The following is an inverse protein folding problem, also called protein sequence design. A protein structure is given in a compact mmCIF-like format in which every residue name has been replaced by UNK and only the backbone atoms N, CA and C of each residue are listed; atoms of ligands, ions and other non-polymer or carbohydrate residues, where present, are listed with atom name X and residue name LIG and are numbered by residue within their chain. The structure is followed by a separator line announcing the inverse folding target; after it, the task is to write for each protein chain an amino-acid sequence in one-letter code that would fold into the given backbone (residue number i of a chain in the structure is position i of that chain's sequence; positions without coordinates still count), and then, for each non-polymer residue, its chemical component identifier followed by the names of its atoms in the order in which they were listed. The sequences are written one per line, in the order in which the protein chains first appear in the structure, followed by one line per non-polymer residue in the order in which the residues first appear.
data_IF_431788053309
#
_entry.id   IF_431788053309
#
_cell.length_a   1.000
_cell.length_b   1.000
_cell.length_c   1.000
_cell.angle_alpha   90.00
_cell.angle_beta   90.00
_cell.angle_gamma   90.00
#
_symmetry.space_group_name_H-M   'P 1'
#
loop_
_entity.id
_entity.type
_entity.pdbx_description
1 polymer ?
#
# COMPACT_ATOMS: atom_id res chain seq x y z
N UNK A 1 -0.04 -21.97 -11.14
CA UNK A 1 0.60 -20.90 -10.33
C UNK A 1 0.20 -20.70 -9.15
N UNK A 2 1.45 -19.84 -8.44
CA UNK A 2 1.07 -19.27 -6.86
C UNK A 2 0.02 -18.52 -6.96
N UNK A 3 -0.95 -18.34 -5.76
CA UNK A 3 -2.24 -17.82 -5.62
C UNK A 3 -1.48 -15.78 -5.49
N UNK A 4 -2.21 -15.36 -5.79
CA UNK A 4 -1.79 -14.07 -6.03
C UNK A 4 -2.78 -13.12 -4.68
N UNK A 5 -1.48 -12.22 -3.60
CA UNK A 5 -1.55 -11.99 -2.51
C UNK A 5 -2.58 -10.89 -3.06
N UNK A 6 -3.68 -10.85 -1.77
CA UNK A 6 -4.87 -9.61 -1.86
C UNK A 6 -4.62 -9.11 -0.37
N UNK A 7 -3.92 -7.38 -0.98
CA UNK A 7 -4.01 -6.14 -0.11
C UNK A 7 -5.25 -5.67 0.33
N UNK A 8 -5.48 -5.55 1.58
CA UNK A 8 -6.92 -4.61 1.87
C UNK A 8 -6.43 -3.05 2.14
N UNK A 9 -6.95 -2.30 1.30
CA UNK A 9 -6.26 -1.19 0.94
C UNK A 9 -6.74 -0.58 2.36
N UNK A 10 -5.85 0.09 3.42
CA UNK A 10 -6.68 0.78 4.26
C UNK A 10 -7.51 -0.23 5.37
N UNK A 11 -7.14 -1.69 5.08
CA UNK A 11 -8.36 -2.51 5.39
C UNK A 11 -9.44 -2.68 4.44
N UNK A 12 -10.73 -2.96 4.95
CA UNK A 12 -11.53 -3.43 4.18
C UNK A 12 -12.90 -2.14 4.21
N UNK A 13 -11.60 -0.87 3.62
CA UNK A 13 -12.41 0.66 3.28
C UNK A 13 -13.53 0.90 2.54
N UNK A 14 -14.47 -0.06 1.84
CA UNK A 14 -15.29 -0.05 1.22
C UNK A 14 -16.86 -0.30 1.55
N UNK A 15 -16.40 -0.81 3.50
CA UNK A 15 -17.47 -1.00 4.10
C UNK A 15 -17.42 -0.53 5.22
N UNK A 16 -16.14 -0.46 5.66
CA UNK A 16 -15.47 0.06 7.39
C UNK A 16 -14.93 1.23 7.17
N UNK A 17 -14.18 1.92 8.04
CA UNK A 17 -14.02 3.18 8.34
C UNK A 17 -12.25 2.75 7.84
N UNK A 18 -11.95 3.33 6.81
CA UNK A 18 -10.65 3.27 6.65
C UNK A 18 -9.66 3.69 7.80
N UNK A 19 -8.61 2.70 7.55
CA UNK A 19 -7.16 2.67 8.41
C UNK A 19 -7.62 2.82 10.35
N UNK A 20 -8.29 1.84 10.56
CA UNK A 20 -8.84 1.64 11.46
C UNK A 20 -8.94 -0.15 12.01
N UNK A 21 -8.23 -0.23 13.40
CA UNK A 21 -8.41 -1.96 13.72
C UNK A 21 -9.32 -2.85 13.42
N UNK A 22 -10.58 -2.27 13.44
CA UNK A 22 -12.06 -3.15 12.58
C UNK A 22 -11.67 -2.98 11.31
N UNK A 23 -11.41 -2.14 10.56
CA UNK A 23 -11.26 -2.27 9.08
C UNK A 23 -10.24 -3.56 8.78
N UNK A 24 -8.89 -3.53 9.25
CA UNK A 24 -8.06 -4.50 9.20
C UNK A 24 -8.79 -5.98 9.55
N UNK A 25 -9.26 -5.88 10.38
CA UNK A 25 -10.05 -7.48 11.09
C UNK A 25 -10.75 -7.90 10.18
N UNK A 26 -12.02 -7.10 9.26
CA UNK A 26 -12.90 -7.25 8.43
C UNK A 26 -11.94 -7.56 6.82
N UNK A 27 -11.26 -6.95 6.69
CA UNK A 27 -10.16 -7.69 5.74
C UNK A 27 -9.71 -8.81 5.76
N UNK A 28 -8.81 -9.07 7.11
CA UNK A 28 -8.61 -10.27 6.88
C UNK A 28 -10.08 -11.40 7.19
N UNK A 29 -10.72 -11.72 7.80
CA UNK A 29 -11.81 -12.26 7.39
C UNK A 29 -12.77 -12.01 6.29
N UNK A 30 -12.12 -11.01 4.94
CA UNK A 30 -12.46 -10.97 4.05
C UNK A 30 -11.42 -12.00 3.09
N UNK A 31 -10.73 -12.17 3.67
CA UNK A 31 -9.44 -13.31 2.93
C UNK A 31 -8.42 -12.51 2.61
N UNK A 32 -8.34 -11.15 2.98
CA UNK A 32 -6.71 -10.79 1.89
C UNK A 32 -5.69 -11.32 3.61
N UNK A 33 -4.24 -11.38 2.89
CA UNK A 33 -3.30 -11.87 3.29
C UNK A 33 -2.44 -11.08 3.91
N UNK A 34 -2.50 -9.58 3.22
CA UNK A 34 -1.61 -8.29 3.81
C UNK A 34 -2.90 -7.32 3.71
N UNK A 35 -2.84 -6.73 5.03
CA UNK A 35 -3.34 -4.89 5.49
C UNK A 35 -2.73 -3.72 5.09
N UNK A 36 -3.17 -2.97 3.91
CA UNK A 36 -2.00 -2.11 3.43
C UNK A 36 -2.68 -1.20 4.67
N UNK A 37 -1.66 0.02 5.07
CA UNK A 37 -1.64 1.01 5.66
C UNK A 37 -0.89 2.32 5.69
N UNK A 38 -1.63 3.33 6.09
CA UNK A 38 -0.48 4.80 5.81
C UNK A 38 -0.24 5.04 7.30
N UNK A 39 0.90 5.81 7.33
CA UNK A 39 1.62 5.83 8.52
C UNK A 39 2.02 7.85 8.93
N UNK A 40 1.48 8.54 9.40
CA UNK A 40 2.33 9.87 9.38
C UNK A 40 2.68 9.88 11.21
N UNK A 41 3.73 11.26 11.64
CA UNK A 41 4.07 11.08 12.97
C UNK A 41 3.03 12.58 13.50
N UNK A 42 2.97 12.55 14.61
CA UNK A 42 2.41 13.69 15.10
C UNK A 42 3.46 14.51 15.91
N UNK A 43 3.03 15.60 16.72
CA UNK A 43 4.64 16.46 17.09
C UNK A 43 5.06 16.18 18.10
N UNK A 44 4.18 15.49 19.05
CA UNK A 44 4.86 15.09 20.07
C UNK A 44 5.24 13.33 20.03
N UNK A 45 5.52 12.89 18.70
CA UNK A 45 6.14 11.99 18.14
C UNK A 45 5.47 10.34 17.84
N UNK A 46 4.66 10.21 17.95
CA UNK A 46 3.51 9.50 18.20
C UNK A 46 3.21 9.08 16.48
N UNK A 47 3.42 7.53 16.10
CA UNK A 47 3.12 7.12 15.12
C UNK A 47 1.72 6.72 14.72
N UNK A 48 0.95 7.48 13.94
CA UNK A 48 -0.10 7.02 14.09
C UNK A 48 -0.55 6.86 12.78
N UNK A 49 -1.91 5.82 12.44
CA UNK A 49 -2.41 5.62 11.38
C UNK A 49 -3.86 6.17 10.52
N UNK A 50 -3.09 6.49 9.22
CA UNK A 50 -4.37 7.53 8.60
C UNK A 50 -3.54 7.94 7.57
N UNK A 51 -4.58 8.42 6.38
CA UNK A 51 -3.94 8.98 5.23
C UNK A 51 -3.62 9.56 4.81
N UNK A 52 -4.59 10.65 5.32
CA UNK A 52 -4.40 12.23 4.97
C UNK A 52 -3.50 13.36 6.33
N UNK A 53 -2.70 14.33 5.48
CA UNK A 53 -2.27 14.92 6.33
C UNK A 53 -2.78 16.02 7.40
N UNK A 54 -4.19 16.12 7.25
CA UNK A 54 -5.33 16.33 7.77
C UNK A 54 -6.22 15.58 8.17
N UNK A 55 -6.53 16.07 9.38
CA UNK A 55 -7.81 15.11 10.08
C UNK A 55 -8.97 15.21 9.45
N UNK A 56 -9.77 16.45 8.36
CA UNK A 56 -10.59 16.58 8.07
C UNK A 56 -11.68 15.70 8.01
N UNK A 57 -11.22 15.18 6.40
CA UNK A 57 -11.92 13.90 5.96
C UNK A 57 -12.75 12.73 6.62
N UNK A 58 -11.62 12.16 7.42
CA UNK A 58 -11.79 11.41 8.01
C UNK A 58 -12.11 10.86 9.80
N UNK A 59 -11.80 12.29 10.09
CA UNK A 59 -12.11 12.82 11.70
C UNK A 59 -13.05 13.73 11.89
N UNK A 60 -13.51 14.39 10.65
CA UNK A 60 -14.75 15.62 10.48
C UNK A 60 -13.95 17.22 11.70
N UNK A 61 -12.54 16.82 12.01
CA UNK A 61 -11.43 18.34 12.75
C UNK A 61 -10.46 18.62 11.46
N UNK A 62 -10.15 20.02 11.94
CA UNK A 62 -9.13 20.52 11.15
C UNK A 62 -7.76 20.94 12.00
N UNK A 63 -7.05 19.50 11.78
CA UNK A 63 -5.97 19.29 12.69
C UNK A 63 -4.95 19.03 11.68
N UNK A 64 -3.60 19.64 11.36
CA UNK A 64 -2.70 18.86 10.59
C UNK A 64 -1.73 17.95 11.37
N UNK A 65 -1.86 16.68 11.16
CA UNK A 65 -0.92 15.78 12.31
C UNK A 65 -0.05 16.18 12.22
N UNK A 66 1.43 16.31 11.78
CA UNK A 66 2.79 16.40 11.96
C UNK A 66 2.64 18.09 13.01
N UNK A 67 1.72 18.86 13.05
CA UNK A 67 1.81 19.95 14.16
C UNK A 67 0.49 19.96 15.14
N UNK A 68 0.28 18.49 15.69
CA UNK A 68 -0.76 18.34 16.51
C UNK A 68 -0.29 17.31 17.72
N UNK A 69 -1.04 17.85 18.59
CA UNK A 69 0.01 16.50 19.73
C UNK A 69 -1.08 15.44 19.36
N UNK A 70 -0.89 13.78 19.74
CA UNK A 70 -1.59 12.70 20.18
C UNK A 70 -2.27 13.11 21.18
N UNK A 71 -1.10 12.81 22.21
CA UNK A 71 -2.02 12.34 23.39
C UNK A 71 -2.89 13.91 23.88
N UNK A 72 -4.02 13.50 24.36
CA UNK A 72 -5.16 14.93 24.74
C UNK A 72 -5.69 16.00 23.62
N UNK A 73 -5.77 15.59 22.22
CA UNK A 73 -5.82 15.63 20.96
C UNK A 73 -6.19 14.74 20.10
N UNK A 74 -5.00 14.06 19.42
CA UNK A 74 -5.80 13.18 18.50
C UNK A 74 -6.29 11.57 18.71
N UNK A 75 -5.52 11.19 19.86
CA UNK A 75 -6.40 10.27 20.60
C UNK A 75 -7.67 10.35 21.56
N UNK A 76 -8.25 11.45 21.30
CA UNK A 76 -9.77 12.26 21.20
C UNK A 76 -10.45 12.17 20.01
N UNK A 77 -9.69 11.72 18.90
CA UNK A 77 -10.50 12.26 17.77
C UNK A 77 -11.53 10.41 16.97
N UNK A 78 -12.85 10.41 16.42
CA UNK A 78 -13.03 9.45 16.33
C UNK A 78 -13.62 9.39 14.65
N UNK A 79 -13.54 8.61 13.80
CA UNK A 79 -14.48 8.78 12.44
C UNK A 79 -15.47 9.04 12.34
N UNK A 80 -15.88 9.61 11.33
CA UNK A 80 -17.02 10.23 10.97
C UNK A 80 -18.00 9.05 10.87
N UNK A 81 -17.48 8.16 9.59
CA UNK A 81 -17.94 6.64 8.96
C UNK A 81 -18.21 5.95 10.42
N UNK A 82 -19.38 5.06 10.12
CA UNK A 82 -19.37 4.31 11.21
C UNK A 82 -18.55 2.59 10.85
N UNK A 83 -18.65 2.15 11.85
CA UNK A 83 -18.46 2.15 13.25
C UNK A 83 -17.53 3.20 13.92
N UNK A 84 -17.99 4.15 14.58
CA UNK A 84 -16.91 5.43 15.24
C UNK A 84 -15.77 4.51 15.87
N UNK A 85 -14.58 4.70 15.07
CA UNK A 85 -13.21 4.16 15.51
C UNK A 85 -12.54 5.31 15.93
N UNK A 86 -11.44 4.98 17.27
CA UNK A 86 -10.29 5.58 17.01
C UNK A 86 -9.34 5.61 16.24
N UNK A 87 -8.39 6.58 16.02
CA UNK A 87 -7.58 7.15 15.42
C UNK A 87 -5.94 6.15 15.63
N UNK A 88 -6.02 5.04 14.81
CA UNK A 88 -5.22 3.86 15.60
C UNK A 88 -3.36 4.67 16.12
N UNK A 89 -2.61 4.38 16.86
CA UNK A 89 -0.76 4.09 16.98
C UNK A 89 -0.41 3.03 16.19
N UNK A 90 0.84 2.52 15.48
CA UNK A 90 1.34 1.75 15.08
C UNK A 90 1.86 0.96 15.69
N UNK A 91 2.07 1.45 17.09
CA UNK A 91 1.76 0.29 18.33
C UNK A 91 0.70 -0.79 18.45
N UNK A 92 -0.22 -0.14 18.54
CA UNK A 92 -1.73 -0.81 18.75
C UNK A 92 -1.69 -1.68 17.33
N UNK A 93 -1.22 -1.22 16.46
CA UNK A 93 -1.61 -2.31 14.77
C UNK A 93 -0.66 -3.24 15.03
N UNK A 94 0.75 -3.05 15.25
CA UNK A 94 1.39 -3.77 15.99
C UNK A 94 1.10 -5.23 16.74
N UNK A 95 0.36 -4.56 17.91
CA UNK A 95 -0.12 -5.61 18.67
C UNK A 95 -1.13 -6.29 17.76
N UNK A 96 -2.04 -5.78 17.62
CA UNK A 96 -3.40 -6.73 16.72
C UNK A 96 -2.22 -7.45 15.73
N UNK A 97 -1.71 -7.04 14.99
CA UNK A 97 -0.68 -8.10 13.68
C UNK A 97 -0.80 -8.99 14.32
N UNK A 98 0.45 -9.26 15.62
CA UNK A 98 0.41 -10.33 16.97
C UNK A 98 -0.57 -11.07 17.10
N UNK A 99 -1.59 -10.39 17.66
CA UNK A 99 -2.70 -11.29 18.02
C UNK A 99 -3.63 -11.92 17.05
N UNK A 100 -3.74 -11.33 15.83
CA UNK A 100 -4.39 -12.28 14.75
C UNK A 100 -3.62 -13.26 14.13
N UNK A 101 -2.45 -13.16 14.12
CA UNK A 101 -1.66 -14.30 13.13
C UNK A 101 -1.58 -15.47 14.47
N UNK A 102 -1.62 -15.08 16.09
CA UNK A 102 -2.20 -15.99 17.00
C UNK A 102 -3.83 -16.81 16.87
N UNK A 103 -4.50 -16.05 16.39
CA UNK A 103 -5.66 -16.75 16.17
C UNK A 103 -5.67 -17.39 14.61
N UNK A 104 -5.22 -17.24 13.64
CA UNK A 104 -5.23 -17.67 12.28
C UNK A 104 -4.26 -18.70 12.39
N UNK A 105 -2.95 -19.24 13.68
CA UNK A 105 -2.54 -19.66 13.14
C UNK A 105 -2.58 -21.38 12.71
N UNK A 106 -4.09 -21.67 13.44
CA UNK A 106 -4.45 -22.95 12.78
C UNK A 106 -4.55 -23.33 11.42
N UNK A 107 -4.86 -22.05 10.84
CA UNK A 107 -5.54 -22.10 9.13
C UNK A 107 -4.61 -22.31 8.30
N UNK A 108 -3.05 -21.94 8.79
CA UNK A 108 -1.85 -21.92 8.18
C UNK A 108 -1.56 -20.40 7.24
N UNK A 109 -2.48 -19.82 7.63
CA UNK A 109 -2.47 -18.42 6.93
C UNK A 109 -1.55 -17.59 7.75
N UNK A 110 -0.86 -16.64 7.46
CA UNK A 110 0.02 -15.74 7.64
C UNK A 110 -0.45 -14.02 7.24
N UNK A 111 -0.72 -13.24 8.19
CA UNK A 111 -1.11 -12.11 8.05
C UNK A 111 0.23 -11.11 8.11
N UNK A 112 0.04 -10.12 6.69
CA UNK A 112 0.80 -9.28 7.09
C UNK A 112 0.81 -7.93 7.26
N UNK A 113 1.55 -6.71 7.27
CA UNK A 113 1.39 -5.26 6.66
C UNK A 113 2.05 -5.05 6.11
N UNK A 114 1.55 -3.97 5.02
CA UNK A 114 2.26 -3.10 4.28
C UNK A 114 2.36 -2.08 4.57
N UNK A 115 3.29 -1.30 4.85
CA UNK A 115 3.51 0.45 5.27
C UNK A 115 3.63 1.11 4.46
N UNK A 116 2.34 1.98 4.30
CA UNK A 116 3.06 2.78 2.76
C UNK A 116 2.82 4.07 3.81
N UNK A 117 4.66 4.27 3.45
CA UNK A 117 5.55 5.71 4.31
C UNK A 117 5.46 6.49 3.49
N UNK A 118 5.22 8.01 3.26
CA UNK A 118 4.88 8.88 2.38
C UNK A 118 6.16 9.74 2.62
N UNK A 119 6.57 10.67 1.32
CA UNK A 119 7.63 11.69 0.82
C UNK A 119 7.00 12.72 1.88
N UNK A 120 5.69 13.20 2.54
CA UNK A 120 5.57 14.06 3.71
C UNK A 120 6.14 13.85 5.13
N UNK A 121 6.85 12.70 5.30
CA UNK A 121 7.08 12.53 7.08
C UNK A 121 8.90 12.61 7.19
N UNK A 122 8.92 13.11 8.02
CA UNK A 122 10.65 12.48 8.44
C UNK A 122 11.03 11.78 8.76
N UNK A 123 12.21 11.07 7.18
CA UNK A 123 12.72 9.77 7.20
C UNK A 123 13.60 9.65 8.55
N UNK A 124 14.25 10.45 8.74
CA UNK A 124 15.10 9.39 10.32
C UNK A 124 14.05 9.66 11.75
N UNK A 125 13.28 10.65 11.78
CA UNK A 125 12.13 9.59 12.92
C UNK A 125 11.40 8.52 12.40
N UNK A 126 10.55 8.74 11.33
CA UNK A 126 10.02 7.41 11.25
C UNK A 126 10.10 6.07 11.19
N UNK A 127 11.35 6.15 10.45
CA UNK A 127 12.33 5.27 10.23
C UNK A 127 12.66 4.50 11.79
N UNK A 128 13.81 5.40 12.17
CA UNK A 128 14.01 4.98 13.77
C UNK A 128 12.79 4.98 14.82
N UNK A 129 11.44 5.37 14.36
CA UNK A 129 10.20 4.67 15.70
C UNK A 129 9.98 3.47 15.17
N UNK A 130 10.03 3.15 13.99
CA UNK A 130 9.69 2.08 13.62
C UNK A 130 10.21 1.44 13.56
N UNK A 131 11.70 0.81 13.53
CA UNK A 131 12.96 0.12 14.15
C UNK A 131 11.92 -0.19 15.75
N UNK A 132 12.49 0.94 16.31
CA UNK A 132 12.52 0.83 18.07
C UNK A 132 10.78 -0.13 18.08
N UNK A 133 9.96 0.52 17.72
CA UNK A 133 8.92 -0.42 17.67
C UNK A 133 8.56 -1.79 17.45
N UNK A 134 9.31 -2.25 16.08
CA UNK A 134 9.66 -3.45 15.89
C UNK A 134 10.37 -4.39 16.85
N UNK A 135 11.34 -3.40 17.86
CA UNK A 135 12.04 -4.51 18.38
C UNK A 135 11.61 -4.43 20.12
N UNK A 136 10.26 -4.00 20.11
CA UNK A 136 9.89 -3.88 21.41
C UNK A 136 9.30 -5.46 21.37
N UNK A 137 9.18 -6.20 22.63
CA UNK A 137 8.62 -7.56 23.10
C UNK A 137 7.19 -7.87 23.20
N UNK A 138 6.62 -8.54 22.12
CA UNK A 138 5.41 -8.59 22.20
C UNK A 138 4.73 -10.15 21.90
N UNK A 139 5.80 -11.43 22.20
CA UNK A 139 5.73 -12.51 22.24
C UNK A 139 6.04 -12.72 23.28
N UNK A 140 5.13 -14.07 23.56
CA UNK A 140 5.24 -14.50 25.00
C UNK A 140 6.49 -14.54 25.17
N UNK A 141 7.35 -15.48 24.86
CA UNK A 141 9.01 -16.00 24.87
C UNK A 141 9.88 -14.55 24.98
N UNK A 142 9.56 -13.65 25.45
CA UNK A 142 10.68 -12.36 26.26
C UNK A 142 12.12 -11.62 25.32
N UNK A 143 12.08 -12.78 24.14
CA UNK A 143 13.62 -12.29 23.44
C UNK A 143 13.20 -11.11 22.30
N UNK A 144 13.91 -9.76 22.59
CA UNK A 144 13.58 -9.06 21.35
C UNK A 144 14.38 -9.38 20.01
N UNK A 145 15.22 -10.27 19.88
CA UNK A 145 16.13 -11.16 18.62
C UNK A 145 14.70 -11.45 18.24
N UNK A 146 14.10 -12.09 18.98
CA UNK A 146 12.63 -12.94 17.74
C UNK A 146 11.64 -12.09 16.98
N UNK A 147 11.43 -10.77 17.61
CA UNK A 147 10.65 -9.89 17.50
C UNK A 147 11.09 -9.26 15.73
N UNK A 148 12.23 -8.92 15.51
CA UNK A 148 12.77 -8.67 14.23
C UNK A 148 12.92 -9.90 13.07
N UNK A 149 13.27 -11.12 13.98
CA UNK A 149 12.58 -11.89 13.13
C UNK A 149 11.50 -12.65 12.63
N UNK A 150 10.51 -12.67 13.55
CA UNK A 150 9.27 -12.29 13.33
C UNK A 150 8.45 -10.90 12.32
N UNK A 151 8.97 -9.79 12.44
CA UNK A 151 8.66 -8.84 11.38
C UNK A 151 9.26 -8.93 10.22
N UNK A 152 10.45 -9.86 10.05
CA UNK A 152 10.90 -9.53 8.63
C UNK A 152 9.87 -10.77 7.37
N UNK A 153 9.34 -11.25 7.93
CA UNK A 153 8.23 -11.77 7.26
C UNK A 153 6.99 -11.43 7.08
N UNK A 154 7.00 -10.61 8.06
CA UNK A 154 5.30 -9.91 8.26
C UNK A 154 5.19 -8.54 7.80
N UNK A 155 6.06 -7.66 7.65
CA UNK A 155 6.24 -6.89 7.63
C UNK A 155 7.11 -6.23 5.78
N UNK A 156 6.19 -5.15 5.53
CA UNK A 156 6.39 -4.59 3.60
C UNK A 156 6.90 -3.27 4.18
N UNK A 157 7.52 -2.71 4.31
CA UNK A 157 8.10 -1.39 3.61
C UNK A 157 7.33 -0.44 2.33
N UNK A 158 6.50 -0.52 2.28
CA UNK A 158 5.53 0.46 0.78
C UNK A 158 6.33 1.99 0.59
N UNK A 159 7.86 2.07 0.40
CA UNK A 159 7.98 3.21 0.30
C UNK A 159 8.10 3.86 -1.10
N UNK A 160 7.46 5.11 -0.74
CA UNK A 160 7.45 6.20 -2.04
C UNK A 160 8.45 6.71 -2.37
N UNK A 161 9.50 7.11 -1.34
CA UNK A 161 10.97 7.82 -1.92
C UNK A 161 12.02 7.05 -1.18
N UNK A 162 12.95 7.11 -2.06
CA UNK A 162 14.33 6.01 -1.69
C UNK A 162 14.90 6.75 -0.13
N UNK A 163 14.82 7.76 0.00
CA UNK A 163 15.01 8.46 1.47
C UNK A 163 14.95 7.58 2.64
N UNK A 164 13.91 6.84 2.21
CA UNK A 164 13.21 6.45 3.83
C UNK A 164 13.83 4.89 3.62
N UNK A 165 15.03 4.45 2.77
CA UNK A 165 15.81 3.38 2.31
C UNK A 165 16.83 4.05 3.20
N UNK A 166 17.07 2.70 4.65
CA UNK A 166 18.10 3.03 5.48
C UNK A 166 18.88 1.18 5.43
N UNK A 167 19.85 1.39 5.17
CA UNK A 167 20.61 -0.04 4.86
C UNK A 167 20.80 -1.02 5.99
N UNK A 168 20.35 -0.35 7.38
CA UNK A 168 20.77 -0.88 8.66
C UNK A 168 19.37 -1.27 9.12
N UNK A 169 18.28 -0.85 8.45
CA UNK A 169 16.82 -1.53 8.61
C UNK A 169 16.33 -2.21 7.74
N UNK A 170 16.91 -1.75 6.56
CA UNK A 170 15.82 -1.82 5.14
C UNK A 170 15.82 -3.27 4.96
N UNK A 171 17.52 -3.41 5.24
CA UNK A 171 17.52 -5.24 4.72
C UNK A 171 17.00 -6.26 5.66
N UNK A 172 16.43 -6.03 6.56
CA UNK A 172 15.60 -6.86 7.84
C UNK A 172 14.02 -7.11 6.98
N UNK A 173 13.58 -6.07 6.37
CA UNK A 173 12.16 -6.47 5.48
C UNK A 173 11.76 -6.86 4.17
N UNK A 174 10.97 -6.80 3.72
CA UNK A 174 10.52 -6.74 2.18
C UNK A 174 10.26 -5.38 2.16
N UNK A 175 10.91 -4.61 0.71
CA UNK A 175 10.65 -3.51 0.51
C UNK A 175 10.19 -3.48 -0.91
N UNK A 176 9.07 -2.64 -1.22
CA UNK A 176 8.10 -2.42 -1.90
C UNK A 176 8.16 -1.41 -2.82
N UNK A 177 8.31 -0.91 -3.94
CA UNK A 177 8.38 0.61 -3.91
C UNK A 177 6.99 1.08 -4.22
N UNK A 178 6.22 2.03 -3.90
CA UNK A 178 5.16 2.45 -4.10
C UNK A 178 4.80 3.24 -5.12
N UNK A 179 4.73 3.38 -6.54
CA UNK A 179 4.98 4.84 -7.50
C UNK A 179 3.14 4.68 -8.50
N UNK A 180 3.43 5.94 -9.40
CA UNK A 180 2.90 5.69 -10.41
C UNK A 180 3.74 5.72 -11.60
N UNK A 181 4.91 5.56 -11.68
CA UNK A 181 5.58 5.88 -13.09
C UNK A 181 6.76 4.86 -13.10
N UNK A 182 7.08 4.02 -14.27
CA UNK A 182 7.81 2.99 -14.44
C UNK A 182 9.53 3.40 -14.37
N UNK A 183 9.60 5.07 -14.64
CA UNK A 183 11.16 5.83 -14.50
C UNK A 183 11.38 5.82 -13.00
N UNK A 184 10.23 6.58 -12.25
CA UNK A 184 10.11 6.73 -10.96
C UNK A 184 10.95 5.06 -10.13
N UNK A 185 10.00 4.31 -10.15
CA UNK A 185 10.50 3.38 -10.07
C UNK A 185 11.91 2.29 -10.45
N UNK A 186 12.43 2.87 -11.89
CA UNK A 186 13.81 2.66 -11.84
C UNK A 186 14.57 3.61 -11.31
N UNK A 187 14.95 4.44 -11.17
CA UNK A 187 15.24 5.86 -10.30
C UNK A 187 15.34 5.19 -8.57
N UNK A 188 14.35 5.09 -8.39
CA UNK A 188 14.20 4.87 -6.79
C UNK A 188 15.24 3.22 -6.37
N UNK A 189 15.10 2.47 -7.55
CA UNK A 189 15.74 0.72 -7.71
C UNK A 189 17.56 1.66 -7.59
N UNK A 190 17.71 2.43 -8.55
CA UNK A 190 18.58 2.86 -8.60
C UNK A 190 19.61 3.35 -7.24
N UNK A 191 18.98 4.43 -6.89
CA UNK A 191 19.44 5.31 -5.81
C UNK A 191 19.33 4.34 -4.45
N UNK A 192 18.43 3.27 -3.68
CA UNK A 192 18.90 2.41 -3.16
C UNK A 192 19.74 1.70 -3.21
N UNK A 193 20.45 1.12 -4.89
CA UNK A 193 21.71 0.63 -5.23
C UNK A 193 22.85 0.91 -4.85
N UNK A 194 22.68 2.37 -5.20
CA UNK A 194 23.98 3.52 -4.72
C UNK A 194 24.21 3.69 -3.42
N UNK A 195 23.30 3.28 -2.54
CA UNK A 195 23.31 3.25 -1.04
C UNK A 195 23.80 2.27 -0.50
N UNK A 196 23.13 1.15 -0.94
CA UNK A 196 23.39 -0.54 -0.73
C UNK A 196 23.67 -1.26 -1.66
N UNK A 197 24.94 -1.67 -2.13
CA UNK A 197 24.79 -2.48 -3.19
C UNK A 197 24.19 -3.51 -3.38
N UNK A 198 23.84 -4.47 -2.30
CA UNK A 198 23.12 -5.46 -1.62
C UNK A 198 21.67 -5.19 -1.25
N UNK A 199 21.40 -3.83 -1.75
CA UNK A 199 19.75 -3.56 -1.44
C UNK A 199 19.08 -4.70 -2.08
N UNK A 200 18.15 -5.20 -1.78
CA UNK A 200 16.91 -5.91 -3.06
C UNK A 200 15.68 -4.84 -2.85
N UNK A 201 15.08 -4.55 -3.97
CA UNK A 201 13.68 -4.38 -4.52
C UNK A 201 13.07 -5.71 -4.71
N UNK A 202 11.67 -6.10 -3.83
CA UNK A 202 11.14 -7.30 -3.76
C UNK A 202 10.02 -7.21 -4.87
N UNK A 203 9.32 -5.92 -5.08
CA UNK A 203 8.49 -5.41 -5.99
C UNK A 203 8.44 -4.17 -6.09
N UNK A 204 7.56 -3.57 -7.45
CA UNK A 204 6.52 -2.56 -7.63
C UNK A 204 5.08 -2.37 -7.13
N UNK A 205 5.22 -1.58 -7.05
CA UNK A 205 3.21 -1.20 -6.43
C UNK A 205 2.67 -0.24 -7.11
N UNK A 206 2.29 -0.14 -8.29
CA UNK A 206 2.01 0.62 -9.50
C UNK A 206 0.63 0.89 -9.35
N UNK A 207 -0.01 2.02 -9.94
CA UNK A 207 -1.31 2.53 -10.51
C UNK A 207 -1.40 1.98 -12.03
N UNK A 208 -2.99 1.31 -11.27
CA UNK A 208 -3.26 0.13 -12.41
C UNK A 208 -3.58 0.85 -13.57
N UNK A 209 -3.64 2.10 -14.22
CA UNK A 209 -3.35 3.28 -15.16
C UNK A 209 -2.62 3.02 -16.30
N UNK A 210 -1.28 2.51 -15.82
CA UNK A 210 0.19 2.24 -16.24
C UNK A 210 -0.69 1.42 -17.47
N UNK A 211 -1.28 0.33 -17.01
CA UNK A 211 -1.31 -0.83 -18.10
C UNK A 211 -2.77 0.20 -19.27
N UNK A 212 -3.15 0.93 -19.13
CA UNK A 212 -3.48 1.55 -20.54
C UNK A 212 -2.55 2.72 -21.30
N UNK A 213 -1.62 2.09 -20.94
CA UNK A 213 -0.16 3.02 -22.26
C UNK A 213 0.62 1.89 -22.30
N UNK A 214 0.53 1.68 -23.84
CA UNK A 214 1.27 0.19 -24.48
C UNK A 214 2.82 0.91 -23.94
N UNK A 215 3.72 1.89 -24.07
CA UNK A 215 4.83 1.82 -24.57
C UNK A 215 5.39 1.81 -22.56
N UNK A 216 4.59 2.56 -21.51
CA UNK A 216 5.06 2.14 -19.92
C UNK A 216 4.65 0.76 -19.60
N UNK A 217 3.76 0.01 -19.92
CA UNK A 217 3.17 -0.99 -19.69
C UNK A 217 4.40 -1.76 -20.32
N UNK A 218 5.11 -2.13 -21.74
CA UNK A 218 5.97 -2.77 -22.01
C UNK A 218 7.15 -2.71 -21.35
N UNK A 219 7.45 -1.38 -21.19
CA UNK A 219 9.09 -1.72 -20.49
C UNK A 219 8.60 -1.66 -18.80
N UNK A 220 7.86 -1.49 -18.30
CA UNK A 220 7.19 -2.52 -17.01
C UNK A 220 7.50 -3.78 -16.82
N UNK A 221 7.02 -4.34 -17.88
CA UNK A 221 7.17 -6.03 -18.03
C UNK A 221 8.44 -6.25 -18.16
N UNK A 222 9.21 -5.96 -19.17
CA UNK A 222 10.60 -5.90 -19.66
C UNK A 222 11.38 -5.68 -18.31
N UNK A 223 11.14 -4.50 -17.59
CA UNK A 223 12.30 -4.36 -16.48
C UNK A 223 12.15 -5.20 -15.30
N UNK A 224 10.87 -5.44 -14.88
CA UNK A 224 10.55 -6.19 -13.79
C UNK A 224 10.78 -7.62 -14.25
N UNK A 225 11.04 -7.95 -15.25
CA UNK A 225 11.61 -9.44 -15.92
C UNK A 225 13.06 -9.34 -15.22
N UNK A 226 13.91 -8.26 -16.30
CA UNK A 226 15.28 -8.21 -16.48
C UNK A 226 16.19 -7.97 -14.75
N UNK A 227 15.23 -7.38 -14.03
CA UNK A 227 15.56 -7.30 -12.65
C UNK A 227 15.23 -8.09 -11.54
N UNK A 228 14.30 -9.27 -11.97
CA UNK A 228 13.51 -9.98 -11.12
C UNK A 228 12.82 -9.13 -9.85
N UNK A 229 11.90 -8.14 -10.19
CA UNK A 229 11.13 -7.23 -9.66
C UNK A 229 9.75 -7.89 -9.59
N UNK A 230 8.95 -8.52 -8.97
CA UNK A 230 7.67 -8.27 -8.61
C UNK A 230 6.25 -7.21 -8.96
N UNK A 231 5.49 -7.53 -9.16
CA UNK A 231 4.28 -6.50 -9.69
C UNK A 231 3.43 -6.81 -8.71
N UNK A 232 3.19 -5.47 -8.41
CA UNK A 232 1.78 -4.92 -7.51
C UNK A 232 1.34 -3.89 -8.19
N UNK A 233 -0.40 -3.69 -8.09
CA UNK A 233 -1.03 -3.13 -8.43
C UNK A 233 -2.21 -2.34 -7.92
N UNK A 234 -2.19 -0.91 -7.55
CA UNK A 234 -3.51 -0.66 -6.81
C UNK A 234 -4.13 0.80 -7.73
N UNK A 235 -5.45 1.48 -7.31
CA UNK A 235 -6.08 -0.03 -6.64
C UNK A 235 -6.90 -0.27 -7.73
N UNK A 236 -7.12 -1.56 -7.02
CA UNK A 236 -8.28 -2.70 -8.08
C UNK A 236 -9.16 -3.35 -7.49
N UNK A 237 -10.28 -2.69 -8.01
CA UNK A 237 -11.84 -2.89 -7.47
C UNK A 237 -12.62 -3.74 -8.38
N UNK A 238 -12.33 -3.34 -9.76
CA UNK A 238 -13.21 -4.55 -10.80
C UNK A 238 -12.79 -5.98 -10.69
N UNK A 239 -13.50 -6.69 -10.99
CA UNK A 239 -12.87 -8.76 -11.23
C UNK A 239 -12.36 -8.10 -12.56
N UNK A 240 -12.71 -7.08 -13.83
CA UNK A 240 -12.79 -7.24 -15.16
C UNK A 240 -10.80 -7.02 -14.82
N UNK A 241 -10.62 -5.48 -14.25
CA UNK A 241 -9.66 -5.37 -13.90
C UNK A 241 -7.94 -6.37 -13.92
N UNK A 242 -8.74 -6.68 -12.29
CA UNK A 242 -8.25 -8.03 -12.19
C UNK A 242 -7.79 -9.21 -13.18
N UNK A 243 -8.50 -9.37 -13.57
CA UNK A 243 -8.20 -10.66 -14.82
C UNK A 243 -7.34 -9.87 -16.00
N UNK A 244 -7.46 -8.32 -16.16
CA UNK A 244 -6.46 -8.11 -17.41
C UNK A 244 -5.30 -7.81 -16.75
N UNK A 245 -4.88 -7.88 -15.16
CA UNK A 245 -3.68 -7.63 -14.97
C UNK A 245 -3.23 -9.26 -15.08
N UNK A 246 -3.61 -10.19 -14.57
CA UNK A 246 -3.79 -11.62 -14.35
C UNK A 246 -3.34 -12.25 -16.07
N UNK A 247 -3.54 -11.19 -16.75
CA UNK A 247 -3.38 -12.21 -17.98
C UNK A 247 -2.68 -10.87 -18.95
N UNK A 248 -2.22 -9.95 -18.36
CA UNK A 248 -0.85 -8.86 -18.69
C UNK A 248 -0.08 -9.63 -18.22
N UNK A 249 0.75 -9.81 -16.96
CA UNK A 249 1.51 -10.17 -16.24
C UNK A 249 1.77 -11.82 -16.30
N UNK A 250 1.01 -12.51 -16.64
CA UNK A 250 1.26 -13.90 -16.97
C UNK A 250 2.28 -14.09 -18.13
N UNK A 251 3.46 -15.37 -17.88
CA UNK A 251 4.57 -15.68 -18.70
C UNK A 251 4.59 -16.76 -19.58
N UNK A 252 5.12 -16.87 -20.75
CA UNK A 252 4.95 -18.23 -21.34
C UNK A 252 5.48 -19.23 -21.01
N UNK A 253 6.12 -19.57 -19.37
CA UNK A 253 6.61 -20.47 -18.79
C UNK A 253 5.68 -20.75 -17.60
N UNK A 254 4.45 -20.27 -17.76
CA UNK A 254 3.56 -20.49 -16.80
C UNK A 254 3.81 -19.82 -15.06
N UNK A 255 4.70 -19.38 -15.18
CA UNK A 255 5.05 -18.39 -13.66
C UNK A 255 4.21 -16.99 -14.36
N UNK A 256 4.18 -16.23 -13.33
CA UNK A 256 3.82 -14.53 -13.09
C UNK A 256 4.58 -13.30 -12.55
N UNK A 257 4.95 -12.16 -13.18
CA UNK A 257 5.03 -11.27 -12.56
C UNK A 257 4.31 -10.82 -11.68
N UNK A 258 3.14 -10.92 -11.60
CA UNK A 258 2.20 -10.65 -10.76
C UNK A 258 2.69 -11.60 -9.25
N UNK A 259 2.43 -10.27 -8.35
CA UNK A 259 2.72 -11.06 -6.51
C UNK A 259 1.06 -10.57 -6.00
N UNK A 260 0.77 -9.40 -6.22
CA UNK A 260 -0.07 -8.96 -5.70
C UNK A 260 -0.96 -7.56 -5.83
N UNK A 261 -1.72 -7.57 -5.22
CA UNK A 261 -3.19 -6.33 -5.84
C UNK A 261 -3.67 -5.98 -3.99
N UNK A 262 -3.86 -4.50 -4.70
CA UNK A 262 -4.60 -3.57 -3.59
C UNK A 262 -5.77 -3.14 -3.83
N UNK A 263 -6.72 -3.57 -3.05
CA UNK A 263 -8.07 -3.14 -3.37
C UNK A 263 -8.76 -2.91 -2.44
N UNK A 264 -10.18 -2.13 -2.35
CA UNK A 264 -10.70 -1.30 -1.50
C UNK A 264 -11.98 -2.43 -0.98
N UNK A 265 -12.36 -3.42 -1.68
CA UNK A 265 -13.29 -4.47 -1.82
C UNK A 265 -12.68 -5.30 -2.52
N UNK A 266 -12.46 -6.21 -1.24
CA UNK A 266 -11.96 -7.63 -1.78
C UNK A 266 -12.56 -9.04 -2.00
N UNK A 267 -14.00 -8.49 -1.45
CA UNK A 267 -15.33 -9.48 -1.95
C UNK A 267 -15.54 -9.43 -3.38
N UNK A 268 -16.00 -7.59 -3.88
CA UNK A 268 -16.44 -7.64 -5.00
C UNK A 268 -14.97 -7.95 -6.54
N UNK A 269 -13.67 -7.61 -6.01
CA UNK A 269 -12.46 -7.86 -6.52
C UNK A 269 -12.47 -9.03 -6.79
N UNK A 270 -12.92 -10.09 -6.39
CA UNK A 270 -12.93 -11.66 -6.46
C UNK A 270 -14.49 -11.83 -7.29
N UNK A 271 -15.43 -11.76 -7.51
CA UNK A 271 -16.67 -12.23 -7.73
C UNK A 271 -16.46 -11.92 -8.97
N UNK A 272 -16.84 -13.23 -9.10
CA UNK A 272 -16.33 -13.95 -10.78
C UNK A 272 -17.99 -13.60 -11.77
N UNK A 273 -19.02 -13.62 -10.94
CA UNK A 273 -20.43 -12.80 -11.42
C UNK A 273 -20.20 -11.71 -11.97
N UNK A 274 -19.41 -11.01 -11.53
CA UNK A 274 -19.51 -9.74 -11.66
C UNK A 274 -19.04 -9.10 -12.96
N UNK A 275 -19.00 -10.20 -13.62
CA UNK A 275 -18.43 -10.03 -15.16
C UNK A 275 -19.54 -9.33 -15.77
N UNK A 276 -20.12 -8.08 -15.71
CA UNK A 276 -20.91 -7.68 -16.74
C UNK A 276 -19.97 -7.35 -18.11
N UNK A 277 -20.97 -8.31 -19.03
CA UNK A 277 -20.54 -8.22 -20.53
C UNK A 277 -20.48 -6.63 -21.25
N UNK A 278 -19.32 -5.58 -20.60
CA UNK A 278 -19.52 -4.48 -21.17
C UNK A 278 -18.99 -4.62 -22.72
N UNK A 279 -20.00 -3.55 -23.48
CA UNK A 279 -19.60 -3.93 -24.82
C UNK A 279 -18.24 -3.15 -25.23
N UNK A 280 -17.47 -3.81 -26.37
CA UNK A 280 -16.37 -3.71 -26.52
C UNK A 280 -16.09 -2.07 -26.86
N UNK A 281 -16.86 -1.44 -27.43
CA UNK A 281 -16.53 -0.38 -27.58
C UNK A 281 -16.71 0.87 -26.45
N UNK A 282 -17.41 0.78 -25.41
CA UNK A 282 -17.06 1.30 -23.84
C UNK A 282 -16.24 0.90 -23.54
N UNK A 283 -15.55 -0.04 -23.43
CA UNK A 283 -14.20 -0.65 -23.25
C UNK A 283 -13.38 -0.19 -23.99
N UNK A 284 -13.28 0.08 -25.39
CA UNK A 284 -12.40 0.91 -26.12
C UNK A 284 -12.20 2.31 -25.87
N UNK A 285 -13.53 2.77 -25.72
CA UNK A 285 -13.72 4.56 -24.94
C UNK A 285 -12.92 4.78 -23.21
N UNK A 286 -13.57 3.73 -22.75
CA UNK A 286 -12.92 3.59 -21.21
C UNK A 286 -11.31 3.78 -21.41
N UNK A 287 -10.88 2.59 -21.86
CA UNK A 287 -9.17 2.82 -22.12
C UNK A 287 -8.42 3.59 -22.70
N UNK A 288 -8.92 4.44 -23.75
CA UNK A 288 -8.62 5.64 -24.76
C UNK A 288 -8.60 6.55 -23.66
N UNK A 289 -9.66 6.94 -22.65
CA UNK A 289 -9.49 8.07 -21.70
C UNK A 289 -8.64 7.71 -20.55
N UNK A 290 -8.72 6.63 -20.09
CA UNK A 290 -8.07 6.05 -19.09
C UNK A 290 -6.35 6.48 -19.79
N UNK A 291 -5.84 6.13 -20.84
CA UNK A 291 -4.47 6.73 -21.62
C UNK A 291 -4.03 7.89 -21.61
N UNK A 292 -5.34 8.65 -21.92
CA UNK A 292 -5.13 10.01 -22.42
C UNK A 292 -4.71 10.62 -20.82
N UNK A 293 -5.71 10.58 -19.46
CA UNK A 293 -5.83 10.64 -18.15
C UNK A 293 -4.56 10.75 -17.70
N UNK A 294 -4.05 8.73 -17.88
CA UNK A 294 -2.64 8.95 -17.34
C UNK A 294 -1.61 9.48 -17.86
N UNK A 295 -1.52 9.35 -19.60
CA UNK A 295 -0.61 10.82 -19.88
C UNK A 295 -0.51 11.73 -19.29
N UNK A 296 -1.47 12.76 -19.33
CA UNK A 296 -1.62 13.78 -18.78
C UNK A 296 -1.33 14.34 -17.45
N UNK A 297 -1.22 13.03 -16.87
CA UNK A 297 -0.82 12.56 -15.30
C UNK A 297 0.83 12.45 -14.94
N UNK A 298 0.82 11.89 -16.12
CA UNK A 298 2.81 11.45 -15.90
C UNK A 298 3.57 13.15 -16.92
N UNK A 299 2.80 13.26 -17.80
CA UNK A 299 2.97 15.07 -17.89
C UNK A 299 3.39 15.87 -17.06
N UNK A 300 2.39 16.10 -16.06
CA UNK A 300 2.55 16.97 -14.85
C UNK A 300 3.40 16.59 -13.87
N UNK A 301 3.33 15.25 -13.52
CA UNK A 301 4.11 14.81 -12.60
C UNK A 301 5.61 14.92 -12.76
N UNK A 302 6.04 14.29 -13.71
CA UNK A 302 7.46 14.08 -14.04
C UNK A 302 7.96 15.79 -15.05
N UNK A 303 6.55 16.72 -15.13
CA UNK A 303 7.42 17.75 -14.99
C UNK A 303 8.15 19.01 -13.70
N UNK A 304 7.23 17.76 -12.04
CA UNK A 304 7.49 18.69 -11.04
C UNK A 304 5.96 19.99 -11.15
N UNK A 305 4.86 19.10 -12.10
CA UNK A 305 3.46 20.49 -10.77
C UNK A 305 3.09 19.82 -10.15
N UNK A 306 2.17 20.79 -9.35
CA UNK A 306 1.39 20.45 -8.62
C UNK A 306 0.37 19.51 -8.96
N UNK A 307 0.04 18.31 -8.30
CA UNK A 307 -0.80 17.42 -9.25
C UNK A 307 -2.10 17.42 -8.14
N UNK A 308 -2.20 18.11 -6.66
CA UNK A 308 -3.59 17.91 -6.24
C UNK A 308 -4.85 18.47 -6.49
N UNK A 309 -4.67 19.12 -7.24
CA UNK A 309 -6.14 19.67 -8.25
C UNK A 309 -6.37 18.72 -9.07
N UNK A 310 -5.62 18.28 -9.46
CA UNK A 310 -6.09 17.19 -10.65
C UNK A 310 -6.20 15.66 -10.24
N UNK A 311 -5.52 15.38 -8.91
CA UNK A 311 -6.10 14.11 -8.50
C UNK A 311 -7.08 14.33 -7.71
N UNK A 312 -7.31 15.71 -6.79
CA UNK A 312 -8.62 15.60 -6.24
C UNK A 312 -10.04 16.04 -7.66
N UNK A 313 -9.87 16.48 -8.75
CA UNK A 313 -11.00 16.22 -9.85
C UNK A 313 -10.82 14.95 -10.21
N UNK A 314 -9.93 13.91 -10.60
CA UNK A 314 -9.98 12.81 -10.73
C UNK A 314 -10.77 11.39 -9.58
N UNK A 315 -10.30 12.02 -8.22
CA UNK A 315 -11.59 11.61 -7.23
C UNK A 315 -12.51 11.96 -7.26
N UNK A 316 -13.00 12.89 -7.40
CA UNK A 316 -14.48 13.38 -7.56
C UNK A 316 -15.27 12.69 -8.62
N UNK A 317 -14.30 12.64 -10.62
CA UNK A 317 -15.11 11.71 -11.29
C UNK A 317 -14.70 10.13 -10.78
N UNK A 318 -14.56 9.84 -9.38
CA UNK A 318 -14.55 8.13 -9.96
C UNK A 318 -13.48 7.58 -10.35
N UNK A 319 -12.93 8.02 -10.80
CA UNK A 319 -11.33 7.98 -11.71
C UNK A 319 -9.85 7.37 -11.02
N UNK A 320 -9.99 7.39 -10.19
CA UNK A 320 -8.97 7.41 -9.27
C UNK A 320 -8.57 6.94 -7.71
#
# INVERSE_FOLDING_TARGET
MSAIILAGHRGYKALYPENTICAFQAAVDAGCDVIELDLHTSIDGFVVVTHDVSTHRVFGSEFQISKTKYVGVLDQLRTIAKPRSPMPLLEEVLDWCVKVNEEVKHTGREIKLMLDIKSDNDPTVLMKKLWNECQKSRLKSGDSTEMIHYWKNKLILGLWDSKFYDPTLSKNFTIVNITFDILKAQNFYREIKEKDKDATLHAISMINLILYKSQDKEEMLRWAKEENVKLWFWTVNENADLQNIISTCSLPTGNSLLEGIVTDDPIKVLDQNAMVKTPRWKYNLKWWLKSKIYSIFLFLSRGGYNLSLFVNCLKRIGFI
#
